data_IF_623379493433
#
_entry.id   IF_623379493433
#
_cell.length_a   1.000
_cell.length_b   1.000
_cell.length_c   1.000
_cell.angle_alpha   90.00
_cell.angle_beta   90.00
_cell.angle_gamma   90.00
#
_symmetry.space_group_name_H-M   'P 1'
#
loop_
_entity.id
_entity.type
_entity.pdbx_description
1 polymer ?
#
# COMPACT_ATOMS: atom_id res chain seq x y z
N UNK A 1 16.99 26.27 -60.52
CA UNK A 1 16.95 27.09 -59.48
C UNK A 1 15.76 26.52 -58.86
N UNK A 2 15.80 25.64 -57.59
CA UNK A 2 14.87 25.42 -56.58
C UNK A 2 15.95 25.14 -55.19
N UNK A 3 15.79 26.02 -54.76
CA UNK A 3 16.55 26.17 -53.19
C UNK A 3 15.12 25.96 -52.29
N UNK A 4 14.71 25.15 -52.42
CA UNK A 4 14.41 24.34 -51.00
C UNK A 4 14.87 24.07 -49.53
N UNK A 5 14.80 25.56 -49.30
CA UNK A 5 15.37 26.09 -47.61
C UNK A 5 14.83 25.21 -46.46
N UNK A 6 15.90 24.78 -46.29
CA UNK A 6 15.96 24.30 -45.30
C UNK A 6 15.51 25.88 -43.90
N UNK A 7 14.50 25.62 -43.60
CA UNK A 7 13.62 26.50 -42.45
C UNK A 7 12.98 25.31 -41.37
N UNK A 8 14.21 24.56 -40.72
CA UNK A 8 13.97 23.78 -39.56
C UNK A 8 14.39 23.88 -38.57
N UNK A 9 15.29 25.11 -38.33
CA UNK A 9 15.91 25.53 -37.15
C UNK A 9 15.75 26.73 -37.21
N UNK A 10 14.52 27.53 -36.56
CA UNK A 10 14.90 28.91 -36.50
C UNK A 10 14.67 28.51 -34.83
N UNK A 11 15.27 29.46 -33.64
CA UNK A 11 15.44 29.58 -32.27
C UNK A 11 13.75 30.87 -32.11
N UNK A 12 12.81 30.59 -31.40
CA UNK A 12 12.14 31.36 -31.64
C UNK A 12 12.17 32.47 -30.60
N UNK A 13 12.57 33.96 -31.06
CA UNK A 13 12.92 35.01 -29.73
C UNK A 13 11.74 35.29 -28.96
N UNK A 14 12.17 35.34 -27.85
CA UNK A 14 11.28 35.69 -26.99
C UNK A 14 10.60 36.78 -26.82
N UNK A 15 9.26 36.75 -27.60
CA UNK A 15 8.90 38.31 -27.59
C UNK A 15 7.38 38.04 -27.82
N UNK A 16 6.06 38.15 -26.55
CA UNK A 16 4.98 38.19 -26.89
C UNK A 16 3.79 36.42 -26.77
N UNK A 17 4.12 36.30 -25.25
CA UNK A 17 2.51 35.36 -25.25
C UNK A 17 2.43 35.82 -23.84
N UNK A 18 1.02 35.84 -23.72
CA UNK A 18 0.32 36.20 -22.60
C UNK A 18 0.79 35.60 -20.78
N UNK A 19 0.57 36.53 -20.39
CA UNK A 19 0.53 35.32 -18.66
C UNK A 19 -0.08 34.80 -18.26
N UNK A 20 0.03 33.20 -18.64
CA UNK A 20 -0.65 32.16 -18.30
C UNK A 20 -0.96 32.74 -16.44
N UNK A 21 -2.26 32.50 -15.89
CA UNK A 21 -2.43 33.02 -14.94
C UNK A 21 -1.91 31.26 -13.71
N UNK A 22 -1.21 31.07 -13.46
CA UNK A 22 -0.48 30.41 -12.47
C UNK A 22 -0.70 31.01 -11.28
N UNK A 23 -1.42 30.59 -10.31
CA UNK A 23 -1.52 31.04 -9.40
C UNK A 23 -0.33 31.39 -8.48
N UNK A 24 -0.60 32.14 -7.70
CA UNK A 24 1.11 32.62 -6.87
C UNK A 24 1.64 31.84 -6.06
N UNK A 25 2.72 32.11 -5.65
CA UNK A 25 3.82 30.62 -4.99
C UNK A 25 3.24 31.14 -3.24
N UNK A 26 2.92 30.47 -3.13
CA UNK A 26 3.13 30.08 -1.60
C UNK A 26 4.28 30.59 -0.90
N UNK A 27 4.34 31.42 0.33
CA UNK A 27 5.63 32.21 0.83
C UNK A 27 6.37 30.32 1.64
N UNK A 28 7.47 30.32 1.29
CA UNK A 28 8.49 29.30 1.67
C UNK A 28 7.96 29.17 3.16
N UNK A 29 7.62 27.72 3.64
CA UNK A 29 7.36 27.50 5.13
C UNK A 29 7.82 26.26 5.11
N UNK A 30 8.80 25.68 6.04
CA UNK A 30 9.12 24.37 6.63
C UNK A 30 8.18 23.51 6.96
N UNK A 31 8.70 22.64 6.37
CA UNK A 31 7.89 21.18 6.30
C UNK A 31 8.24 20.43 7.63
N UNK A 32 7.74 20.80 8.45
CA UNK A 32 7.63 20.13 9.53
C UNK A 32 6.29 19.64 9.77
N UNK A 33 6.53 18.11 9.86
CA UNK A 33 5.15 17.35 9.77
C UNK A 33 4.30 17.11 11.01
N UNK A 34 2.62 17.78 10.56
CA UNK A 34 1.80 17.53 11.61
C UNK A 34 0.26 17.19 10.74
N UNK A 35 -0.01 16.03 10.40
CA UNK A 35 -1.22 16.20 9.45
C UNK A 35 -2.20 16.12 11.25
N UNK A 36 -2.68 17.09 11.85
CA UNK A 36 -3.98 17.01 12.85
C UNK A 36 -4.94 17.41 11.85
N UNK A 37 -5.50 16.54 10.69
CA UNK A 37 -6.85 16.93 9.79
C UNK A 37 -7.50 15.62 11.20
N UNK A 38 -8.89 16.38 11.40
CA UNK A 38 -10.13 15.54 12.09
C UNK A 38 -10.73 14.71 10.80
N UNK A 39 -10.80 13.55 11.98
CA UNK A 39 -11.40 12.02 10.86
C UNK A 39 -12.72 12.93 9.92
N UNK A 40 -12.56 12.35 8.52
CA UNK A 40 -13.69 12.55 7.38
C UNK A 40 -15.11 11.72 8.51
N UNK A 41 -16.01 12.25 8.24
CA UNK A 41 -17.42 11.42 8.66
C UNK A 41 -17.59 10.45 8.06
N UNK A 42 -17.00 9.37 9.12
CA UNK A 42 -16.84 8.22 8.69
C UNK A 42 -18.69 7.80 8.71
N UNK A 43 -19.20 7.20 7.50
CA UNK A 43 -20.90 6.46 7.29
C UNK A 43 -19.77 5.30 7.71
N UNK A 44 -20.91 4.87 9.15
CA UNK A 44 -21.18 3.53 9.72
C UNK A 44 -21.63 2.51 8.16
N UNK A 45 -20.97 1.53 8.20
CA UNK A 45 -21.87 0.58 7.69
C UNK A 45 -22.79 -0.35 8.89
N UNK A 46 -23.94 -0.21 8.91
CA UNK A 46 -24.86 -0.54 9.62
C UNK A 46 -24.15 -2.39 9.95
N UNK A 47 -25.13 -2.89 11.21
CA UNK A 47 -24.12 -4.56 11.42
C UNK A 47 -24.57 -5.10 10.42
N UNK A 48 -23.96 -6.47 10.88
CA UNK A 48 -24.18 -8.29 9.98
C UNK A 48 -25.38 -8.20 10.14
N UNK A 49 -26.51 -7.82 9.93
CA UNK A 49 -27.77 -8.46 9.85
C UNK A 49 -27.58 -10.17 9.67
N UNK A 50 -27.68 -11.01 10.46
CA UNK A 50 -27.94 -12.51 10.80
C UNK A 50 -28.81 -12.91 9.51
N UNK A 51 -28.11 -13.54 8.31
CA UNK A 51 -28.48 -14.23 7.51
C UNK A 51 -29.84 -15.29 8.24
N UNK A 52 -30.95 -15.08 8.29
CA UNK A 52 -31.79 -16.11 8.41
C UNK A 52 -31.92 -17.07 6.93
N UNK A 53 -31.21 -18.25 7.57
CA UNK A 53 -31.60 -19.72 6.97
C UNK A 53 -32.89 -19.80 5.95
N UNK A 54 -33.19 -19.43 5.21
CA UNK A 54 -34.33 -19.51 4.11
C UNK A 54 -33.65 -20.39 3.39
N UNK A 55 -34.04 -21.56 2.48
CA UNK A 55 -33.18 -22.53 1.32
C UNK A 55 -34.12 -21.23 0.64
N UNK A 56 -33.22 -21.59 -0.75
CA UNK A 56 -32.87 -20.66 -1.93
C UNK A 56 -33.51 -21.80 -2.97
N UNK A 57 -34.40 -21.93 -3.73
CA UNK A 57 -35.82 -21.81 -5.06
C UNK A 57 -34.14 -22.94 -5.76
N UNK A 58 -33.70 -23.85 -6.61
CA UNK A 58 -33.06 -24.75 -7.25
C UNK A 58 -33.14 -24.98 -8.50
N UNK A 59 -33.05 -23.58 -8.82
CA UNK A 59 -33.07 -23.67 -10.67
C UNK A 59 -32.29 -22.67 -11.11
N UNK A 60 -31.61 -22.12 -11.03
CA UNK A 60 -30.33 -21.66 -11.67
C UNK A 60 -28.70 -21.37 -11.16
N UNK A 61 -28.46 -23.14 -11.49
CA UNK A 61 -27.03 -22.99 -11.61
C UNK A 61 -26.45 -23.32 -13.27
N UNK A 62 -25.54 -22.68 -13.48
CA UNK A 62 -25.08 -22.78 -14.87
C UNK A 62 -24.13 -23.96 -14.98
N UNK A 63 -25.08 -24.71 -15.92
CA UNK A 63 -25.26 -26.08 -16.36
C UNK A 63 -22.99 -26.55 -16.39
N UNK A 64 -22.80 -27.22 -15.37
CA UNK A 64 -21.36 -27.98 -16.00
C UNK A 64 -21.21 -28.22 -16.98
N UNK A 65 -20.33 -28.27 -18.24
CA UNK A 65 -20.16 -28.62 -19.12
C UNK A 65 -19.37 -29.86 -19.08
N UNK A 66 -19.85 -31.03 -19.03
CA UNK A 66 -19.33 -32.34 -18.80
C UNK A 66 -18.76 -32.19 -20.55
N UNK A 67 -17.56 -32.44 -20.54
CA UNK A 67 -17.27 -32.66 -21.72
C UNK A 67 -17.14 -33.96 -22.38
N UNK A 68 -18.23 -34.09 -23.25
CA UNK A 68 -18.36 -35.36 -24.00
C UNK A 68 -17.70 -35.19 -25.53
N UNK A 69 -16.49 -36.90 -25.52
CA UNK A 69 -15.75 -36.98 -26.60
C UNK A 69 -16.43 -36.51 -28.53
N UNK A 70 -15.57 -35.86 -28.83
CA UNK A 70 -16.14 -34.85 -29.86
C UNK A 70 -16.48 -35.64 -31.40
N UNK A 71 -17.63 -36.14 -31.11
CA UNK A 71 -18.46 -36.55 -32.65
C UNK A 71 -17.98 -36.04 -33.79
N UNK A 72 -17.37 -37.31 -34.46
CA UNK A 72 -17.19 -37.21 -36.14
C UNK A 72 -18.22 -36.17 -36.76
N UNK A 73 -17.56 -35.16 -36.74
CA UNK A 73 -18.36 -34.05 -38.09
C UNK A 73 -17.10 -34.97 -39.82
N UNK A 74 -18.51 -35.69 -40.08
CA UNK A 74 -18.37 -36.18 -41.24
C UNK A 74 -18.61 -34.86 -42.67
N UNK A 75 -17.51 -34.00 -42.89
CA UNK A 75 -17.92 -32.99 -44.13
C UNK A 75 -18.08 -33.75 -45.52
N UNK A 76 -19.11 -33.31 -46.07
CA UNK A 76 -19.65 -34.16 -47.21
C UNK A 76 -18.46 -34.05 -48.59
N UNK A 77 -17.55 -34.52 -49.13
CA UNK A 77 -17.11 -34.18 -50.07
C UNK A 77 -15.50 -34.02 -50.30
N UNK A 78 -14.73 -35.00 -50.13
CA UNK A 78 -13.03 -34.98 -50.54
C UNK A 78 -12.94 -35.76 -51.07
N UNK A 79 -12.53 -35.53 -52.73
CA UNK A 79 -12.69 -36.42 -53.70
C UNK A 79 -11.36 -36.80 -53.32
N UNK A 80 -11.07 -38.34 -53.58
CA UNK A 80 -10.23 -39.41 -53.27
C UNK A 80 -9.18 -38.91 -54.61
N UNK A 81 -8.11 -38.20 -54.11
CA UNK A 81 -6.90 -38.05 -54.78
C UNK A 81 -6.14 -39.37 -54.70
N UNK A 82 -6.07 -41.02 -55.50
CA UNK A 82 -5.39 -41.56 -55.46
C UNK A 82 -4.06 -41.26 -55.44
N UNK A 83 -3.11 -41.53 -54.00
CA UNK A 83 -1.99 -41.20 -53.85
C UNK A 83 -0.74 -41.99 -54.58
N UNK A 84 -0.54 -41.02 -55.84
CA UNK A 84 0.52 -41.51 -56.90
C UNK A 84 2.19 -41.82 -55.52
N UNK A 85 2.41 -43.15 -55.37
CA UNK A 85 3.70 -43.45 -54.57
C UNK A 85 4.97 -42.80 -55.64
N UNK A 86 5.65 -42.13 -55.73
CA UNK A 86 6.12 -41.33 -56.09
C UNK A 86 7.68 -41.91 -55.02
N UNK A 87 8.56 -42.61 -55.83
CA UNK A 87 9.68 -43.41 -54.94
C UNK A 87 10.71 -42.24 -54.36
N UNK A 88 10.97 -42.21 -52.74
CA UNK A 88 11.29 -41.64 -52.28
C UNK A 88 12.81 -41.83 -52.60
N UNK A 89 13.53 -41.61 -53.28
CA UNK A 89 15.12 -40.64 -54.08
C UNK A 89 15.35 -40.36 -52.60
N UNK A 90 16.41 -41.58 -51.80
CA UNK A 90 16.91 -40.97 -50.60
C UNK A 90 18.07 -40.35 -51.25
N UNK A 91 18.19 -39.05 -50.89
CA UNK A 91 19.35 -37.89 -50.63
C UNK A 91 20.14 -38.15 -49.50
N UNK A 92 21.61 -38.47 -49.84
CA UNK A 92 22.42 -38.38 -48.67
C UNK A 92 21.89 -37.11 -47.62
N UNK A 93 21.94 -36.95 -46.77
CA UNK A 93 21.39 -35.90 -45.92
C UNK A 93 22.89 -35.22 -45.69
N UNK A 94 23.68 -34.42 -45.97
CA UNK A 94 25.07 -33.57 -45.94
C UNK A 94 23.69 -32.48 -45.69
N UNK A 95 23.43 -31.97 -44.28
CA UNK A 95 22.78 -30.58 -43.79
C UNK A 95 22.71 -29.77 -44.98
N UNK A 96 21.79 -29.37 -45.15
CA UNK A 96 22.26 -28.01 -46.18
C UNK A 96 22.24 -26.97 -45.59
N UNK A 97 22.74 -26.13 -46.19
CA UNK A 97 23.79 -24.86 -45.39
C UNK A 97 22.30 -23.95 -44.53
N UNK A 98 21.39 -24.07 -45.79
CA UNK A 98 20.23 -23.15 -44.91
C UNK A 98 19.45 -24.63 -43.56
N UNK A 99 20.17 -25.47 -43.33
CA UNK A 99 19.06 -26.56 -42.27
C UNK A 99 20.00 -26.31 -41.13
N UNK A 100 21.16 -26.26 -41.50
CA UNK A 100 22.14 -25.84 -40.32
C UNK A 100 21.68 -24.20 -39.74
N UNK A 101 22.02 -23.09 -40.74
CA UNK A 101 21.33 -21.90 -40.35
C UNK A 101 20.20 -21.93 -39.51
N UNK A 102 18.93 -22.60 -40.11
CA UNK A 102 17.79 -21.99 -39.11
C UNK A 102 17.83 -22.82 -37.76
N UNK A 103 18.21 -24.32 -37.90
CA UNK A 103 18.97 -24.61 -36.28
C UNK A 103 19.64 -23.64 -35.59
N UNK A 104 20.30 -22.95 -35.97
CA UNK A 104 21.72 -21.98 -35.38
C UNK A 104 20.13 -20.98 -34.95
N UNK A 105 19.42 -20.12 -35.69
CA UNK A 105 18.60 -19.37 -35.42
C UNK A 105 17.55 -19.90 -34.43
N UNK A 106 17.00 -20.90 -34.47
CA UNK A 106 16.18 -21.86 -33.88
C UNK A 106 16.49 -21.95 -31.79
N UNK A 107 18.10 -22.08 -32.13
CA UNK A 107 18.75 -22.20 -31.35
C UNK A 107 18.82 -20.58 -30.26
N UNK A 108 19.03 -19.78 -30.78
CA UNK A 108 19.26 -18.44 -30.07
C UNK A 108 17.87 -17.42 -30.21
N UNK A 109 17.07 -18.35 -31.26
CA UNK A 109 15.78 -17.76 -30.15
C UNK A 109 15.03 -18.53 -28.93
N UNK A 110 15.22 -19.60 -28.69
CA UNK A 110 15.12 -20.21 -27.83
C UNK A 110 15.82 -19.63 -26.39
N UNK A 111 17.20 -19.73 -26.49
CA UNK A 111 17.82 -18.82 -25.47
C UNK A 111 17.41 -17.79 -25.32
N UNK A 112 16.87 -16.81 -25.87
CA UNK A 112 16.71 -15.59 -26.00
C UNK A 112 15.46 -15.44 -25.24
N UNK A 113 14.31 -16.48 -25.72
CA UNK A 113 13.16 -16.75 -24.76
C UNK A 113 13.33 -17.24 -23.31
N UNK A 114 14.11 -18.22 -23.23
CA UNK A 114 14.52 -18.19 -21.93
C UNK A 114 15.29 -17.35 -20.76
N UNK A 115 15.88 -16.21 -21.40
CA UNK A 115 16.38 -15.50 -20.60
C UNK A 115 15.64 -14.55 -20.82
N UNK A 116 14.11 -14.30 -21.45
CA UNK A 116 13.46 -13.34 -21.18
C UNK A 116 12.42 -13.97 -20.01
N UNK A 117 12.14 -15.26 -19.93
CA UNK A 117 11.29 -16.22 -19.12
C UNK A 117 11.54 -15.92 -17.72
N UNK A 118 13.14 -16.47 -17.65
CA UNK A 118 13.93 -16.65 -16.24
C UNK A 118 13.89 -14.86 -15.65
N UNK A 119 14.53 -13.81 -16.52
CA UNK A 119 14.11 -12.63 -16.11
C UNK A 119 12.96 -12.28 -15.41
N UNK A 120 11.45 -12.83 -16.06
CA UNK A 120 10.02 -12.10 -15.97
C UNK A 120 9.91 -13.60 -14.40
N UNK A 121 10.78 -14.08 -14.40
CA UNK A 121 10.30 -15.56 -13.08
C UNK A 121 11.03 -14.73 -11.92
N UNK A 122 12.50 -14.26 -12.05
CA UNK A 122 13.12 -13.53 -10.88
C UNK A 122 12.27 -12.04 -10.49
N UNK A 123 11.54 -11.46 -11.34
CA UNK A 123 10.87 -10.19 -11.23
C UNK A 123 9.69 -10.76 -10.24
N UNK A 124 8.67 -11.43 -10.81
CA UNK A 124 7.58 -11.86 -10.38
C UNK A 124 7.83 -12.67 -8.37
N UNK A 125 9.21 -13.05 -8.30
CA UNK A 125 9.54 -14.52 -7.24
C UNK A 125 9.77 -12.62 -6.33
N UNK A 126 10.38 -11.78 -6.94
CA UNK A 126 10.94 -10.49 -5.87
C UNK A 126 9.69 -9.57 -5.65
N UNK A 127 8.59 -9.87 -6.71
CA UNK A 127 7.86 -8.22 -6.25
C UNK A 127 7.15 -9.68 -5.18
N UNK A 128 6.88 -11.26 -4.87
CA UNK A 128 6.13 -11.43 -4.09
C UNK A 128 7.24 -11.56 -2.83
N UNK A 129 8.23 -12.09 -2.76
CA UNK A 129 8.94 -11.52 -1.47
C UNK A 129 8.68 -9.93 -0.83
N UNK A 130 8.48 -8.50 -1.90
CA UNK A 130 7.99 -7.64 -1.24
C UNK A 130 7.10 -7.46 -0.65
N UNK A 131 5.93 -8.18 -1.42
CA UNK A 131 4.70 -8.34 -0.60
C UNK A 131 4.72 -8.85 0.51
N UNK A 132 5.47 -10.43 1.00
CA UNK A 132 5.39 -10.58 2.20
C UNK A 132 6.25 -9.97 3.14
N UNK A 133 7.52 -9.03 2.60
CA UNK A 133 7.65 -8.12 4.01
C UNK A 133 7.26 -7.17 4.08
N UNK A 134 6.11 -6.61 3.18
CA UNK A 134 5.12 -5.74 3.61
C UNK A 134 4.44 -5.94 4.53
N UNK A 135 3.78 -7.41 4.26
CA UNK A 135 2.62 -7.33 5.13
C UNK A 135 3.19 -8.04 6.21
N UNK A 136 4.61 -8.33 6.74
CA UNK A 136 5.47 -8.76 8.20
C UNK A 136 5.67 -7.84 8.47
N UNK A 137 5.98 -6.19 7.96
CA UNK A 137 6.20 -5.20 8.77
C UNK A 137 4.93 -4.71 9.51
N UNK A 138 3.76 -4.64 8.54
CA UNK A 138 2.73 -4.59 8.75
C UNK A 138 2.17 -5.00 10.33
N UNK A 139 2.43 -6.15 10.35
CA UNK A 139 1.94 -7.18 11.42
C UNK A 139 3.07 -6.78 12.86
N UNK A 140 4.02 -6.47 12.37
CA UNK A 140 5.53 -5.90 13.21
C UNK A 140 4.48 -4.93 13.96
N UNK A 141 4.47 -4.36 13.22
CA UNK A 141 3.92 -2.60 13.65
C UNK A 141 3.12 -2.56 14.20
N UNK A 142 2.36 -3.48 13.62
CA UNK A 142 0.86 -3.62 14.58
C UNK A 142 0.61 -4.39 15.89
N UNK A 143 1.16 -5.71 15.94
CA UNK A 143 1.75 -6.29 17.37
C UNK A 143 2.85 -5.21 18.16
N UNK A 144 3.36 -4.42 17.50
CA UNK A 144 4.32 -3.53 18.69
C UNK A 144 3.32 -2.30 19.08
N UNK A 145 2.13 -1.75 17.96
CA UNK A 145 1.13 -0.83 19.13
C UNK A 145 0.47 -1.42 19.82
N UNK A 146 -0.06 -2.76 18.91
CA UNK A 146 -0.94 -3.35 20.54
C UNK A 146 -0.27 -3.76 21.75
N UNK A 147 0.72 -4.15 21.62
CA UNK A 147 2.02 -4.46 22.86
C UNK A 147 1.53 -3.20 23.50
N UNK A 148 2.20 -2.39 23.20
CA UNK A 148 2.78 -0.63 23.17
C UNK A 148 1.38 0.00 24.15
N UNK A 149 0.50 -0.37 23.95
CA UNK A 149 -0.86 0.31 24.31
C UNK A 149 -1.08 -0.46 25.50
N UNK A 150 -1.08 -1.68 25.49
CA UNK A 150 -1.46 -2.47 26.98
C UNK A 150 -0.90 -2.69 27.88
N UNK A 151 0.93 -2.33 27.56
CA UNK A 151 1.40 -1.68 28.98
C UNK A 151 1.79 -0.38 29.13
N UNK A 152 1.37 0.90 28.10
CA UNK A 152 1.10 1.70 28.28
C UNK A 152 -0.55 1.63 29.16
N UNK A 153 -1.68 1.11 29.10
CA UNK A 153 -2.65 1.47 29.64
C UNK A 153 -2.20 0.35 31.23
N UNK A 154 -1.80 -0.49 31.32
CA UNK A 154 -1.37 -0.70 32.46
C UNK A 154 -0.69 0.12 33.77
N UNK A 155 0.59 0.53 32.76
CA UNK A 155 1.42 1.37 33.70
C UNK A 155 0.68 2.39 33.95
N UNK A 156 -0.91 3.55 32.72
CA UNK A 156 -1.40 3.70 33.72
C UNK A 156 -2.58 3.69 34.85
N UNK A 157 -2.76 2.53 34.80
CA UNK A 157 -3.86 1.94 35.90
C UNK A 157 -2.70 1.80 37.02
N UNK A 158 -1.89 0.93 36.91
CA UNK A 158 -0.69 1.10 38.04
C UNK A 158 -0.23 2.91 38.82
N UNK A 159 -0.08 3.31 38.06
CA UNK A 159 0.04 4.79 38.15
C UNK A 159 -1.19 5.42 39.07
N UNK A 160 -2.44 5.39 38.75
CA UNK A 160 -3.30 5.38 39.21
C UNK A 160 -3.80 4.79 40.40
N UNK A 161 -3.26 3.73 40.94
CA UNK A 161 -3.51 2.80 41.71
C UNK A 161 -2.70 3.65 42.89
N UNK A 162 -0.89 3.46 42.54
CA UNK A 162 -0.20 4.38 43.04
C UNK A 162 -0.49 5.20 43.66
N UNK A 163 -1.15 6.31 43.13
CA UNK A 163 -1.32 7.66 43.03
C UNK A 163 -3.09 7.72 44.11
N UNK A 164 -3.53 6.82 43.88
CA UNK A 164 -4.70 6.30 45.32
C UNK A 164 -4.40 5.64 46.58
N UNK A 165 -3.17 5.03 46.99
CA UNK A 165 -2.81 4.67 47.38
C UNK A 165 -1.60 5.46 48.79
N UNK A 166 -1.36 6.73 48.06
CA UNK A 166 -0.83 7.32 48.69
C UNK A 166 -1.94 8.65 49.92
N UNK A 167 -1.34 8.47 50.96
CA UNK A 167 -1.75 9.36 52.05
C UNK A 167 -1.88 10.61 52.03
N UNK A 168 -1.67 11.09 51.49
CA UNK A 168 -1.52 12.86 51.09
C UNK A 168 -2.30 12.96 49.54
N UNK A 169 -3.46 12.99 49.93
CA UNK A 169 -4.80 13.62 48.75
C UNK A 169 -3.96 15.06 47.73
N UNK A 170 -2.91 16.29 48.64
CA UNK A 170 -2.75 17.04 47.50
C UNK A 170 -1.73 16.51 46.73
N UNK A 171 -1.20 15.69 46.90
CA UNK A 171 -0.15 15.27 45.72
C UNK A 171 -1.05 14.79 44.31
N UNK A 172 -2.02 13.66 44.58
CA UNK A 172 -2.77 13.87 43.21
C UNK A 172 -3.36 14.97 42.51
N UNK A 173 -3.54 16.05 43.73
CA UNK A 173 -4.73 16.96 43.13
C UNK A 173 -3.21 17.83 42.34
N UNK A 174 -1.88 18.28 42.86
CA UNK A 174 -0.46 18.82 42.24
C UNK A 174 -0.56 18.01 40.62
N UNK A 175 -0.64 16.52 40.67
CA UNK A 175 -0.79 15.88 39.05
C UNK A 175 -1.79 16.38 38.53
N UNK A 176 -2.46 16.54 38.70
CA UNK A 176 -4.37 16.89 37.56
C UNK A 176 -4.10 17.62 37.38
N UNK A 177 -3.26 18.93 38.11
CA UNK A 177 -3.56 20.38 37.85
C UNK A 177 -2.16 20.92 37.20
N UNK A 178 -2.47 21.18 36.02
CA UNK A 178 -1.09 21.87 34.93
C UNK A 178 -1.13 23.35 35.03
N UNK A 179 -0.49 23.24 35.63
CA UNK A 179 0.31 25.11 35.81
C UNK A 179 1.16 25.51 34.96
N UNK A 180 1.79 25.03 34.37
CA UNK A 180 2.65 25.19 33.31
C UNK A 180 2.19 25.82 32.43
N UNK A 181 1.65 27.22 32.56
CA UNK A 181 1.23 28.01 32.13
C UNK A 181 2.09 27.65 30.48
N UNK A 182 1.93 27.27 29.19
CA UNK A 182 2.15 27.86 27.78
C UNK A 182 2.20 29.15 27.33
N UNK A 183 3.34 29.64 27.34
CA UNK A 183 3.55 31.21 26.90
C UNK A 183 2.55 32.20 26.13
N UNK A 184 1.32 31.56 26.51
CA UNK A 184 0.13 32.60 25.85
C UNK A 184 -0.12 33.56 26.05
N UNK A 185 -0.18 34.47 25.55
CA UNK A 185 -0.33 36.07 25.89
C UNK A 185 -1.71 36.13 26.64
N UNK A 186 -2.71 35.34 27.21
CA UNK A 186 -3.62 35.21 28.19
C UNK A 186 -3.41 34.77 29.36
N UNK A 187 -2.48 34.51 29.69
CA UNK A 187 -1.92 33.27 30.97
C UNK A 187 -1.26 34.38 31.90
N UNK A 188 -2.53 34.14 32.91
CA UNK A 188 -2.46 34.90 34.31
C UNK A 188 -0.98 34.09 35.23
N UNK A 189 -1.16 35.26 36.11
CA UNK A 189 0.07 35.04 36.86
C UNK A 189 -0.38 34.24 38.39
N UNK A 190 0.00 32.23 38.55
CA UNK A 190 -0.07 31.35 38.40
C UNK A 190 0.69 31.09 39.84
N UNK A 191 2.15 31.32 39.78
CA UNK A 191 3.10 31.48 41.25
C UNK A 191 2.63 31.28 42.50
N UNK A 192 1.69 32.28 42.79
CA UNK A 192 1.32 32.16 44.17
C UNK A 192 0.35 30.75 44.22
N UNK A 193 -0.30 30.23 43.60
CA UNK A 193 -1.55 29.24 43.17
C UNK A 193 -0.19 28.23 43.65
N UNK A 194 0.80 27.69 42.73
CA UNK A 194 1.84 27.09 42.26
C UNK A 194 2.48 26.58 44.11
N UNK A 195 2.62 28.01 44.66
CA UNK A 195 3.67 27.98 46.05
C UNK A 195 2.75 27.29 47.43
N UNK A 196 1.32 27.74 47.20
CA UNK A 196 0.45 27.07 47.69
C UNK A 196 0.15 25.33 47.87
N UNK A 197 0.42 24.96 46.66
CA UNK A 197 -0.26 23.80 46.10
C UNK A 197 1.52 23.16 46.67
N UNK A 198 2.49 23.39 45.93
CA UNK A 198 3.65 23.04 46.80
C UNK A 198 3.99 22.62 48.39
N UNK A 199 3.37 23.57 48.99
CA UNK A 199 3.40 23.61 50.36
C UNK A 199 2.48 22.41 51.10
N UNK A 200 1.16 22.24 50.25
CA UNK A 200 0.36 21.20 50.82
C UNK A 200 0.64 20.00 50.44
N UNK A 201 1.43 19.92 49.13
CA UNK A 201 1.77 18.41 48.92
C UNK A 201 3.11 18.40 49.47
N UNK A 202 3.90 19.15 50.11
CA UNK A 202 4.82 18.76 51.50
C UNK A 202 4.55 18.81 52.53
N UNK A 203 3.75 19.06 52.98
CA UNK A 203 3.36 19.43 54.60
C UNK A 203 2.06 18.75 54.93
N UNK A 204 2.30 17.62 55.19
CA UNK A 204 1.09 16.53 55.66
C UNK A 204 0.02 16.36 56.35
N UNK A 205 0.39 17.73 57.71
CA UNK A 205 -0.17 17.85 58.85
C UNK A 205 -1.05 19.15 58.40
N UNK A 206 -0.73 20.51 57.89
CA UNK A 206 -1.45 20.58 57.32
C UNK A 206 -2.36 20.89 56.24
N UNK A 207 -1.92 19.53 54.86
CA UNK A 207 -3.16 19.24 53.99
C UNK A 207 -4.42 18.48 55.06
N UNK A 208 -3.28 17.53 56.29
CA UNK A 208 -5.08 16.68 56.85
C UNK A 208 -6.15 18.16 57.64
N UNK A 209 -5.62 19.53 58.00
CA UNK A 209 -6.59 20.05 58.55
C UNK A 209 -7.40 20.47 57.42
N UNK A 210 -7.15 20.35 56.72
CA UNK A 210 -7.98 21.36 55.36
C UNK A 210 -9.01 20.31 54.36
N UNK A 211 -8.26 18.82 54.90
CA UNK A 211 -9.46 18.25 54.39
C UNK A 211 -10.58 17.49 55.00
#
# INVERSE_FOLDING_TARGET
MDDQTGAFFQPMDDAAEEPIILGAPAPEGDYIGEIDAAPPAVLVPEEPAFFDEEPMPADNMPAVMTMEPPAEYMAPGVEEVEEEEVPAAVEEDTMSPMTVWNNEWQVTLKERKDEENAQKGASVEKAEQDLADIQAQREKKRESRISKNRSDEQEKLEAIEADLENDNSWQRVVKMVELNQDASEESMDCTRMKDVLILLKNDADRAAILA
#
